data_IF_412678225072
#
_entry.id   IF_412678225072
#
_cell.length_a   1.000
_cell.length_b   1.000
_cell.length_c   1.000
_cell.angle_alpha   90.00
_cell.angle_beta   90.00
_cell.angle_gamma   90.00
#
_symmetry.space_group_name_H-M   'P 1'
#
loop_
_entity.id
_entity.type
_entity.pdbx_description
1 polymer ?
#
# COMPACT_ATOMS: atom_id res chain seq x y z
N UNK A 1 -13.15 7.05 9.73
CA UNK A 1 -13.71 6.92 8.73
C UNK A 1 -15.36 6.92 8.66
N UNK A 2 -16.05 8.46 8.19
CA UNK A 2 -17.59 8.29 8.25
C UNK A 2 -17.97 9.06 7.15
N UNK A 3 -19.14 8.20 7.05
CA UNK A 3 -19.83 8.56 5.51
C UNK A 3 -20.97 9.39 5.80
N UNK A 4 -22.00 10.23 5.52
CA UNK A 4 -22.92 10.56 5.63
C UNK A 4 -23.71 10.77 4.45
N UNK A 5 -24.87 9.85 3.68
CA UNK A 5 -24.91 9.55 2.22
C UNK A 5 -26.84 9.34 2.83
N UNK A 6 -27.44 10.37 3.35
CA UNK A 6 -28.92 10.11 3.32
C UNK A 6 -29.84 9.63 1.97
N UNK A 7 -30.24 7.95 2.52
CA UNK A 7 -31.41 7.62 1.28
C UNK A 7 -30.10 6.38 0.86
N UNK A 8 -28.83 6.68 0.93
CA UNK A 8 -27.84 4.93 0.34
C UNK A 8 -27.45 4.32 1.29
N UNK A 9 -26.94 4.75 2.63
CA UNK A 9 -26.42 4.50 3.11
C UNK A 9 -27.05 4.25 4.49
N UNK A 10 -26.78 3.00 5.20
CA UNK A 10 -28.20 2.65 6.38
C UNK A 10 -27.71 4.15 7.27
N UNK A 11 -28.66 4.52 8.19
CA UNK A 11 -28.06 4.96 9.17
C UNK A 11 -27.61 4.06 10.37
N UNK A 12 -26.60 4.28 11.08
CA UNK A 12 -26.15 3.64 12.19
C UNK A 12 -24.79 2.66 11.58
N UNK A 13 -25.19 2.20 10.44
CA UNK A 13 -24.39 1.42 10.12
C UNK A 13 -22.87 1.38 10.55
N UNK A 14 -22.17 0.04 10.70
CA UNK A 14 -20.76 0.19 10.95
C UNK A 14 -20.09 -1.31 9.83
N UNK A 15 -19.02 -0.48 9.08
CA UNK A 15 -18.07 -1.83 9.05
C UNK A 15 -16.71 -2.00 9.37
N UNK A 16 -16.40 -3.30 9.81
CA UNK A 16 -15.46 -3.55 10.41
C UNK A 16 -14.29 -4.11 8.74
N UNK A 17 -14.72 -4.11 8.08
CA UNK A 17 -13.70 -4.74 6.76
C UNK A 17 -12.81 -3.86 6.61
N UNK A 18 -11.38 -4.16 6.40
CA UNK A 18 -10.33 -3.22 6.13
C UNK A 18 -11.23 -2.06 4.74
N UNK A 19 -10.29 -0.95 5.31
CA UNK A 19 -10.34 -0.01 4.00
C UNK A 19 -9.87 1.44 3.90
N UNK A 20 -8.95 1.85 3.07
CA UNK A 20 -7.84 3.11 3.09
C UNK A 20 -8.43 4.17 2.34
N UNK A 21 -7.15 4.98 2.61
CA UNK A 21 -7.13 6.63 2.42
C UNK A 21 -7.24 6.71 0.70
N UNK A 22 -6.73 5.31 -0.24
CA UNK A 22 -6.72 5.32 -1.65
C UNK A 22 -8.40 5.35 -2.46
N UNK A 23 -9.05 4.50 -0.96
CA UNK A 23 -10.35 4.29 -1.55
C UNK A 23 -11.04 5.38 -2.00
N UNK A 24 -11.06 6.50 -1.27
CA UNK A 24 -11.85 7.71 -1.37
C UNK A 24 -12.10 8.27 -2.57
N UNK A 25 -11.27 8.70 -3.50
CA UNK A 25 -10.96 8.62 -4.92
C UNK A 25 -11.68 8.26 -5.48
N UNK A 26 -11.59 7.07 -5.61
CA UNK A 26 -12.68 6.34 -6.52
C UNK A 26 -14.00 5.87 -6.57
N UNK A 27 -13.91 6.18 -4.60
CA UNK A 27 -15.57 6.33 -4.38
C UNK A 27 -16.32 7.02 -4.66
N UNK A 28 -15.68 8.18 -4.46
CA UNK A 28 -16.42 9.74 -5.40
C UNK A 28 -16.45 9.55 -6.21
N UNK A 29 -16.02 9.37 -7.29
CA UNK A 29 -15.93 9.51 -8.97
C UNK A 29 -17.13 8.57 -9.40
N UNK A 30 -17.27 6.95 -8.98
CA UNK A 30 -18.21 6.21 -8.78
C UNK A 30 -19.24 6.48 -8.33
N UNK A 31 -19.69 7.12 -7.70
CA UNK A 31 -20.89 8.38 -6.48
C UNK A 31 -21.36 8.67 -7.75
N UNK A 32 -20.57 9.86 -8.17
CA UNK A 32 -20.77 10.85 -8.85
C UNK A 32 -20.96 10.11 -10.70
N UNK A 33 -20.92 8.98 -10.72
CA UNK A 33 -21.08 8.34 -11.96
C UNK A 33 -20.43 8.79 -12.82
N UNK A 34 -19.16 9.03 -12.85
CA UNK A 34 -17.83 8.89 -13.17
C UNK A 34 -17.25 7.97 -13.70
N UNK A 35 -16.05 7.61 -14.64
CA UNK A 35 -15.47 7.17 -14.69
C UNK A 35 -14.16 7.05 -13.63
N UNK A 36 -13.38 5.47 -13.10
CA UNK A 36 -12.85 5.90 -12.39
C UNK A 36 -11.20 5.54 -13.27
N UNK A 37 -10.39 6.34 -13.42
CA UNK A 37 -9.22 6.02 -13.91
C UNK A 37 -7.83 4.90 -13.32
N UNK A 38 -7.62 4.29 -14.44
CA UNK A 38 -6.65 3.00 -13.94
C UNK A 38 -5.24 3.40 -12.83
N UNK A 39 -5.24 4.86 -12.86
CA UNK A 39 -4.04 5.31 -12.28
C UNK A 39 -4.19 5.28 -10.55
N UNK A 40 -5.66 5.06 -10.23
CA UNK A 40 -5.89 5.09 -9.31
C UNK A 40 -6.01 3.68 -8.65
N UNK A 41 -5.07 3.33 -7.57
CA UNK A 41 -4.87 1.91 -6.93
C UNK A 41 -5.99 1.62 -6.20
N UNK A 42 -6.39 2.48 -5.40
CA UNK A 42 -7.56 1.72 -4.42
C UNK A 42 -9.04 1.27 -5.13
N UNK A 43 -9.86 0.81 -4.50
CA UNK A 43 -11.04 0.37 -4.68
C UNK A 43 -12.44 1.23 -5.08
N UNK A 44 -13.67 1.26 -5.20
CA UNK A 44 -14.49 2.01 -4.51
C UNK A 44 -15.16 1.09 -3.22
N UNK A 45 -15.73 2.30 -2.37
CA UNK A 45 -16.18 1.68 -1.20
C UNK A 45 -17.93 1.78 -1.09
N UNK A 46 -18.22 2.00 -2.58
CA UNK A 46 -19.79 1.44 -2.66
C UNK A 46 -20.64 0.33 -2.28
N UNK A 47 -19.59 -1.02 -2.28
CA UNK A 47 -20.15 -1.94 -1.91
C UNK A 47 -20.30 -2.05 -0.39
N UNK A 48 -19.33 -1.40 0.47
CA UNK A 48 -19.63 -1.69 1.85
C UNK A 48 -20.16 -0.32 2.07
N UNK A 49 -20.59 0.32 1.76
CA UNK A 49 -21.56 1.81 2.12
C UNK A 49 -22.84 0.95 1.79
N UNK A 50 -23.05 0.20 0.71
CA UNK A 50 -24.28 -0.42 0.41
C UNK A 50 -25.19 -1.84 1.76
N UNK A 51 -24.15 -2.60 1.95
CA UNK A 51 -23.50 -3.85 3.04
C UNK A 51 -22.54 -3.43 3.73
N UNK A 52 -22.61 -3.25 4.98
CA UNK A 52 -21.64 -3.12 6.10
C UNK A 52 -20.41 -4.24 5.75
N UNK A 53 -21.06 -5.93 5.58
CA UNK A 53 -20.43 -7.01 5.57
C UNK A 53 -19.46 -6.86 4.07
N UNK A 54 -20.02 -6.59 3.47
CA UNK A 54 -19.05 -6.90 2.15
C UNK A 54 -17.67 -6.35 2.40
N UNK A 55 -16.76 -6.84 1.54
CA UNK A 55 -15.51 -6.67 1.60
C UNK A 55 -14.95 -6.81 0.13
N UNK A 56 -14.15 -5.34 0.58
CA UNK A 56 -13.40 -4.68 -0.82
C UNK A 56 -11.73 -4.94 -1.08
N UNK A 57 -11.47 -5.45 0.11
CA UNK A 57 -9.79 -5.59 0.53
C UNK A 57 -9.75 -6.91 1.35
N UNK A 58 -8.66 -7.96 0.66
CA UNK A 58 -8.04 -9.28 1.50
C UNK A 58 -7.34 -9.10 2.85
N UNK A 59 -6.03 -7.65 2.10
CA UNK A 59 -4.88 -7.12 2.71
C UNK A 59 -5.01 -5.41 2.00
N UNK A 60 -5.19 -4.71 2.79
CA UNK A 60 -4.83 -3.11 2.69
C UNK A 60 -2.89 -3.06 2.92
N UNK A 61 -2.47 -1.77 2.05
CA UNK A 61 -1.29 -1.54 2.48
C UNK A 61 -1.02 -0.51 2.76
N UNK A 62 0.38 -0.19 3.48
CA UNK A 62 0.14 1.36 4.38
C UNK A 62 2.00 1.49 4.03
N UNK A 63 2.29 2.77 3.63
CA UNK A 63 4.02 2.95 3.65
C UNK A 63 4.39 4.04 4.03
N UNK A 64 5.23 4.35 4.53
CA UNK A 64 6.30 5.50 5.23
C UNK A 64 7.56 5.40 4.72
N UNK A 65 7.70 6.76 3.98
CA UNK A 65 9.36 7.08 3.96
C UNK A 65 9.20 8.82 4.36
N UNK A 66 9.99 8.41 5.22
CA UNK A 66 10.69 9.82 5.34
C UNK A 66 11.74 10.33 5.01
N UNK A 67 11.76 11.58 4.77
CA UNK A 67 13.16 11.83 4.12
C UNK A 67 13.49 13.22 4.45
N UNK A 68 12.47 14.44 5.56
CA UNK A 68 12.87 15.50 5.84
C UNK A 68 13.59 15.51 7.13
N UNK A 69 14.46 15.89 7.19
CA UNK A 69 15.51 15.95 8.36
C UNK A 69 15.29 17.30 9.22
N UNK A 70 15.04 18.41 8.41
CA UNK A 70 15.25 19.55 9.06
C UNK A 70 13.71 20.47 9.56
N UNK A 71 12.63 19.27 9.00
CA UNK A 71 11.38 19.84 9.62
C UNK A 71 11.16 19.33 10.73
N UNK A 72 11.63 18.31 11.34
CA UNK A 72 10.98 17.53 12.78
C UNK A 72 12.09 17.06 13.50
N UNK A 73 13.47 17.52 13.51
CA UNK A 73 14.35 17.81 14.20
C UNK A 73 14.67 16.08 14.58
N UNK A 74 14.60 15.34 14.00
CA UNK A 74 15.14 14.00 14.00
C UNK A 74 14.68 13.34 12.79
N UNK A 75 15.33 12.84 12.23
CA UNK A 75 14.83 11.50 10.85
C UNK A 75 15.77 11.46 9.99
N UNK A 76 15.20 11.25 9.13
CA UNK A 76 15.88 10.30 7.88
C UNK A 76 15.41 9.45 7.11
N UNK A 77 15.59 9.20 6.44
CA UNK A 77 14.90 7.65 5.10
C UNK A 77 14.21 6.87 6.21
N UNK A 78 13.00 6.60 6.00
CA UNK A 78 12.58 5.23 6.62
C UNK A 78 11.79 4.68 6.05
N UNK A 79 12.65 3.59 5.17
CA UNK A 79 11.56 2.54 4.47
C UNK A 79 11.13 1.81 5.03
N UNK A 80 9.75 1.94 5.35
CA UNK A 80 8.40 1.31 6.03
C UNK A 80 7.57 0.73 4.93
N UNK A 81 7.24 -0.57 4.83
CA UNK A 81 6.11 -1.41 4.27
C UNK A 81 5.00 -2.16 5.36
N UNK A 82 3.83 -1.94 5.16
CA UNK A 82 2.89 -2.24 6.10
C UNK A 82 1.70 -3.15 5.69
N UNK A 83 1.70 -4.48 5.71
CA UNK A 83 0.26 -5.42 5.56
C UNK A 83 -1.00 -5.10 6.51
N UNK A 84 -1.85 -5.12 6.17
CA UNK A 84 -3.21 -5.30 7.03
C UNK A 84 -4.05 -6.38 6.48
N UNK A 85 -4.16 -7.46 7.48
CA UNK A 85 -5.66 -7.87 6.90
C UNK A 85 -6.76 -8.28 7.63
N UNK A 86 -6.94 -6.93 8.62
CA UNK A 86 -8.00 -6.94 9.50
C UNK A 86 -7.98 -7.83 10.62
N UNK A 87 -7.09 -8.44 10.91
CA UNK A 87 -6.55 -9.16 11.69
C UNK A 87 -5.27 -8.94 11.80
N UNK A 88 -4.07 -9.58 11.34
CA UNK A 88 -2.49 -9.22 11.68
C UNK A 88 -2.10 -8.21 10.61
N UNK A 89 -1.13 -7.29 11.56
CA UNK A 89 -0.28 -6.57 10.79
C UNK A 89 1.20 -6.46 10.81
N UNK A 90 1.47 -6.84 9.72
CA UNK A 90 3.04 -7.02 9.48
C UNK A 90 3.50 -5.88 8.95
N UNK A 91 4.87 -5.33 9.52
CA UNK A 91 5.21 -4.16 9.31
C UNK A 91 6.89 -4.39 8.96
N UNK A 92 7.34 -4.51 7.95
CA UNK A 92 8.82 -4.35 7.22
C UNK A 92 9.48 -2.92 7.41
N UNK A 93 10.57 -3.16 8.08
CA UNK A 93 11.37 -1.69 7.94
C UNK A 93 12.90 -2.18 8.10
N UNK A 94 13.21 -1.11 6.98
CA UNK A 94 14.32 -1.70 6.77
C UNK A 94 15.59 -0.74 7.86
N UNK A 95 15.22 -0.53 8.08
CA UNK A 95 16.36 0.31 9.28
C UNK A 95 16.34 -0.16 10.86
N UNK A 96 15.44 -0.65 11.27
CA UNK A 96 14.79 -1.30 12.12
C UNK A 96 14.53 -3.02 12.60
N UNK A 97 13.71 -2.80 13.42
CA UNK A 97 13.37 -4.10 13.33
C UNK A 97 11.84 -4.41 12.58
N UNK A 98 11.51 -5.70 11.86
CA UNK A 98 10.29 -5.76 11.88
C UNK A 98 9.12 -6.18 12.75
N UNK A 99 8.12 -6.06 12.37
CA UNK A 99 6.89 -6.28 13.97
C UNK A 99 5.85 -6.90 12.69
N UNK A 100 5.24 -7.53 13.88
CA UNK A 100 4.19 -8.46 13.57
C UNK A 100 2.87 -8.75 14.84
N UNK A 101 2.08 -7.98 14.59
CA UNK A 101 0.95 -8.15 15.40
C UNK A 101 -0.33 -8.50 15.59
N UNK A 102 -0.77 -9.45 16.41
CA UNK A 102 -2.23 -9.89 16.09
C UNK A 102 -3.24 -8.92 16.79
N UNK A 103 -3.90 -8.01 16.21
CA UNK A 103 -4.75 -6.66 16.54
C UNK A 103 -6.30 -7.19 17.13
N UNK A 104 -6.36 -8.27 17.35
CA UNK A 104 -7.30 -9.17 17.68
C UNK A 104 -6.58 -9.17 19.38
N UNK A 105 -5.83 -9.89 19.31
CA UNK A 105 -5.31 -10.55 20.72
C UNK A 105 -4.52 -9.60 21.31
N UNK A 106 -4.11 -8.56 20.90
CA UNK A 106 -2.80 -7.06 21.65
C UNK A 106 -3.71 -6.20 20.60
N UNK A 107 -4.44 -5.14 20.73
CA UNK A 107 -4.75 -4.18 19.91
C UNK A 107 -3.82 -3.19 20.42
N UNK A 108 -3.09 -2.93 21.24
CA UNK A 108 -2.07 -1.92 21.62
C UNK A 108 -0.79 -2.19 20.81
N UNK A 109 -0.63 -3.59 20.68
CA UNK A 109 0.64 -3.88 19.91
C UNK A 109 1.77 -4.34 20.43
N UNK A 110 1.40 -4.83 21.78
CA UNK A 110 2.66 -4.68 22.85
C UNK A 110 3.32 -5.92 22.91
N UNK A 111 3.19 -6.73 21.54
CA UNK A 111 3.77 -8.07 22.01
C UNK A 111 4.22 -8.36 20.31
N UNK A 112 5.64 -8.11 19.68
CA UNK A 112 5.82 -8.39 18.60
C UNK A 112 6.18 -9.97 18.66
N UNK A 113 5.15 -10.34 17.27
CA UNK A 113 5.43 -11.61 17.34
C UNK A 113 6.28 -12.43 15.84
N UNK A 114 7.29 -11.09 15.73
CA UNK A 114 8.20 -11.38 14.14
C UNK A 114 9.23 -12.07 14.27
N UNK A 115 9.75 -13.25 15.65
CA UNK A 115 9.92 -14.39 15.74
C UNK A 115 9.32 -15.57 16.25
N UNK A 116 8.28 -15.48 16.08
CA UNK A 116 7.24 -16.34 16.39
C UNK A 116 7.32 -17.63 15.70
N UNK A 117 7.52 -18.95 16.20
CA UNK A 117 7.49 -19.73 15.12
C UNK A 117 6.07 -20.21 14.95
N UNK A 118 4.79 -19.80 15.81
CA UNK A 118 3.26 -20.45 15.66
C UNK A 118 3.05 -19.31 14.64
N UNK A 119 3.53 -17.99 14.27
CA UNK A 119 2.89 -16.95 13.26
C UNK A 119 3.60 -17.07 12.00
N UNK A 120 4.72 -17.89 11.72
CA UNK A 120 5.61 -17.79 10.61
C UNK A 120 4.62 -18.41 9.52
N UNK A 121 3.40 -18.71 9.32
CA UNK A 121 2.46 -19.03 7.83
C UNK A 121 2.19 -17.61 7.88
N UNK A 122 1.02 -17.47 8.59
CA UNK A 122 0.80 -15.78 8.31
C UNK A 122 2.08 -14.39 8.18
N UNK A 123 2.58 -14.89 9.11
CA UNK A 123 4.19 -13.57 8.59
C UNK A 123 4.69 -13.72 7.13
N UNK A 124 5.01 -14.73 6.66
CA UNK A 124 5.05 -14.89 5.36
C UNK A 124 4.00 -14.90 4.42
N UNK A 125 2.70 -15.14 4.75
CA UNK A 125 1.62 -14.83 4.14
C UNK A 125 1.31 -13.49 3.57
N UNK A 126 1.59 -12.25 4.74
CA UNK A 126 1.30 -10.75 4.62
C UNK A 126 2.72 -10.40 4.18
N UNK A 127 3.98 -11.19 3.93
CA UNK A 127 5.13 -10.69 3.67
C UNK A 127 5.04 -10.74 1.90
N UNK A 128 4.95 -11.73 1.28
CA UNK A 128 4.28 -12.31 0.23
C UNK A 128 3.36 -11.17 -0.12
N UNK A 129 2.47 -10.98 0.41
CA UNK A 129 1.32 -9.82 -0.16
C UNK A 129 2.53 -8.50 -0.05
N UNK A 130 3.34 -7.96 0.39
CA UNK A 130 3.67 -6.75 0.72
C UNK A 130 4.91 -6.59 -1.00
N UNK A 131 5.32 -7.75 -1.01
CA UNK A 131 6.26 -8.15 -2.22
C UNK A 131 5.34 -8.40 -3.61
N UNK A 132 4.22 -8.69 -3.77
CA UNK A 132 3.58 -8.73 -5.14
C UNK A 132 2.94 -7.35 -5.10
N UNK A 133 2.51 -7.06 -3.56
CA UNK A 133 2.02 -4.85 -3.85
C UNK A 133 3.36 -4.25 -4.26
N UNK A 134 4.20 -4.38 -4.32
CA UNK A 134 5.14 -3.76 -4.39
C UNK A 134 5.80 -3.68 -5.86
N UNK A 135 5.59 -5.33 -6.17
CA UNK A 135 6.00 -5.44 -7.83
C UNK A 135 4.42 -4.73 -8.69
N UNK A 136 2.99 -4.96 -8.67
CA UNK A 136 2.21 -4.56 -8.85
C UNK A 136 2.20 -2.89 -8.93
N UNK A 137 2.68 -2.19 -8.28
CA UNK A 137 2.61 -0.38 -8.25
C UNK A 137 3.98 -0.45 -8.23
N UNK A 138 4.89 -1.12 -8.89
CA UNK A 138 6.09 -0.27 -9.52
C UNK A 138 7.01 -0.05 -8.50
N UNK A 139 6.69 -0.50 -6.99
CA UNK A 139 7.62 0.79 -6.19
C UNK A 139 8.73 0.74 -6.60
N UNK A 140 9.53 1.67 -6.45
CA UNK A 140 11.18 1.96 -7.22
C UNK A 140 12.00 1.28 -6.02
N UNK A 141 11.45 1.23 -4.65
CA UNK A 141 12.70 1.31 -3.80
C UNK A 141 12.34 -0.45 -3.66
N UNK A 142 11.84 -0.81 -4.14
CA UNK A 142 11.15 -2.94 -4.20
C UNK A 142 13.01 -3.52 -4.75
N UNK A 143 13.32 -3.89 -3.77
CA UNK A 143 14.61 -4.50 -4.20
C UNK A 143 15.47 -5.78 -2.62
N UNK A 144 16.09 -6.53 -3.11
CA UNK A 144 16.68 -7.45 -2.02
C UNK A 144 16.53 -7.76 -1.03
N UNK A 145 16.43 -6.11 -0.08
CA UNK A 145 16.64 -6.24 1.16
C UNK A 145 14.80 -6.75 2.11
N UNK A 146 14.19 -6.08 0.69
CA UNK A 146 12.47 -6.43 1.41
C UNK A 146 12.22 -7.86 1.25
N UNK A 147 12.91 -8.51 0.23
CA UNK A 147 12.77 -9.91 -0.15
C UNK A 147 13.37 -10.82 1.13
N UNK A 148 14.95 -10.76 1.57
CA UNK A 148 15.29 -11.58 2.46
C UNK A 148 15.58 -10.61 3.52
N UNK A 149 14.64 -11.14 4.22
CA UNK A 149 14.48 -10.63 5.72
C UNK A 149 15.51 -11.80 6.45
N UNK A 150 15.26 -11.34 8.31
CA UNK A 150 16.33 -12.24 8.87
C UNK A 150 15.61 -13.22 9.52
N UNK A 151 14.66 -13.45 9.16
CA UNK A 151 13.56 -14.43 9.60
C UNK A 151 12.75 -15.30 8.36
N UNK A 152 13.53 -14.77 7.15
CA UNK A 152 13.11 -15.25 5.95
C UNK A 152 14.22 -14.89 4.67
N UNK A 153 14.70 -15.69 4.05
CA UNK A 153 15.43 -15.51 2.78
C UNK A 153 14.98 -16.10 1.83
N UNK A 154 13.51 -16.82 1.52
CA UNK A 154 13.45 -17.49 0.70
C UNK A 154 12.52 -17.02 -0.03
N UNK A 155 11.93 -15.91 0.17
CA UNK A 155 10.51 -15.15 -0.53
C UNK A 155 11.41 -15.02 -2.09
N UNK A 156 9.78 -14.60 -2.80
CA UNK A 156 9.92 -14.44 -4.13
C UNK A 156 10.93 -13.07 -4.69
N UNK A 157 11.87 -13.42 -5.54
CA UNK A 157 12.27 -12.16 -6.05
C UNK A 157 11.21 -11.38 -6.67
N UNK A 158 12.09 -9.59 -7.31
CA UNK A 158 11.04 -9.03 -7.98
C UNK A 158 10.60 -9.50 -9.24
N UNK A 159 9.64 -9.21 -9.75
CA UNK A 159 8.92 -10.03 -10.84
C UNK A 159 9.16 -8.73 -12.37
N UNK A 160 8.50 -7.63 -11.66
CA UNK A 160 8.34 -6.22 -12.58
C UNK A 160 9.37 -6.17 -13.45
N UNK A 161 9.07 -5.54 -14.58
CA UNK A 161 9.62 -5.14 -15.42
C UNK A 161 10.28 -3.43 -15.44
N UNK A 162 10.96 -3.22 -14.98
CA UNK A 162 11.69 -1.84 -14.97
C UNK A 162 12.43 -0.77 -16.11
N UNK A 163 11.56 -0.30 -16.99
CA UNK A 163 11.71 0.89 -17.64
C UNK A 163 12.32 2.31 -17.29
N UNK A 164 13.78 2.50 -17.20
CA UNK A 164 13.93 3.99 -16.48
C UNK A 164 13.86 4.34 -15.21
N UNK A 165 13.48 5.65 -15.15
CA UNK A 165 13.28 6.33 -14.00
C UNK A 165 12.05 6.49 -13.77
N UNK A 166 10.94 5.86 -14.25
CA UNK A 166 9.77 5.68 -13.69
C UNK A 166 8.48 4.45 -13.74
N UNK A 167 7.78 4.90 -12.50
CA UNK A 167 7.42 3.85 -12.59
C UNK A 167 6.32 2.91 -13.63
N UNK A 168 5.70 3.97 -14.91
CA UNK A 168 5.27 3.92 -16.21
C UNK A 168 6.09 3.03 -17.16
N UNK A 169 5.50 2.47 -17.54
CA UNK A 169 6.31 1.21 -19.05
C UNK A 169 5.69 2.73 -20.07
N UNK A 170 7.13 2.66 -21.43
CA UNK A 170 6.99 3.41 -22.18
C UNK A 170 5.81 3.37 -22.70
N UNK A 171 4.85 2.02 -22.94
CA UNK A 171 3.62 1.71 -24.16
C UNK A 171 2.10 1.88 -23.20
N UNK A 172 2.50 2.38 -21.89
CA UNK A 172 1.15 2.43 -21.08
C UNK A 172 0.50 3.18 -21.43
N UNK A 173 -0.58 3.36 -21.99
CA UNK A 173 -1.82 5.02 -22.79
C UNK A 173 -2.49 5.22 -22.05
N UNK A 174 -2.82 4.24 -20.90
CA UNK A 174 -3.68 4.74 -19.79
C UNK A 174 -3.14 5.27 -18.41
N UNK A 175 -2.01 5.33 -17.90
CA UNK A 175 -0.94 6.18 -17.25
C UNK A 175 -0.81 7.18 -17.32
N UNK A 176 -0.86 8.38 -16.75
CA UNK A 176 -0.62 9.57 -16.72
C UNK A 176 1.13 9.36 -16.41
N UNK A 177 1.96 10.20 -17.22
CA UNK A 177 3.52 9.89 -17.35
C UNK A 177 3.74 10.99 -16.08
N UNK A 178 4.65 10.16 -15.34
CA UNK A 178 5.15 11.54 -14.14
C UNK A 178 6.17 12.50 -15.20
N UNK A 179 6.17 14.17 -14.68
CA UNK A 179 6.74 14.59 -14.98
C UNK A 179 8.37 14.91 -14.82
N UNK A 180 9.33 15.37 -14.95
CA UNK A 180 10.20 16.68 -14.52
C UNK A 180 10.08 17.02 -14.19
N UNK A 181 10.30 18.02 -13.13
CA UNK A 181 10.03 19.32 -11.87
C UNK A 181 10.61 20.29 -12.42
N UNK A 182 11.90 20.01 -13.14
CA UNK A 182 12.25 21.06 -13.81
C UNK A 182 12.20 21.84 -15.47
N UNK A 183 12.11 20.56 -15.35
CA UNK A 183 11.35 21.05 -17.37
C UNK A 183 10.21 20.76 -17.52
N UNK A 184 9.06 20.28 -17.00
CA UNK A 184 7.58 20.02 -17.04
C UNK A 184 7.51 19.13 -18.52
N UNK A 185 8.65 17.88 -18.64
CA UNK A 185 8.66 17.52 -20.06
C UNK A 185 8.27 15.94 -18.96
N UNK A 186 7.40 14.58 -19.29
CA UNK A 186 6.95 13.55 -19.50
C UNK A 186 8.44 13.19 -19.05
N UNK A 187 8.86 11.89 -17.80
CA UNK A 187 10.15 11.81 -17.56
C UNK A 187 10.87 11.08 -18.59
N UNK A 188 10.22 9.96 -19.13
CA UNK A 188 10.53 9.35 -20.49
C UNK A 188 11.45 10.30 -21.49
N UNK A 189 10.65 11.28 -21.09
CA UNK A 189 11.59 12.83 -22.91
C UNK A 189 12.45 13.47 -21.92
N UNK A 190 12.61 13.75 -20.95
CA UNK A 190 13.83 14.49 -20.05
C UNK A 190 14.88 13.16 -20.28
N UNK A 191 14.71 12.09 -19.90
CA UNK A 191 15.78 11.50 -19.99
C UNK A 191 16.46 11.12 -21.18
N UNK A 192 15.46 11.38 -22.66
CA UNK A 192 16.13 10.90 -23.77
C UNK A 192 16.46 12.44 -24.48
N UNK A 193 16.65 13.37 -24.08
CA UNK A 193 17.03 14.79 -24.24
C UNK A 193 18.71 14.81 -23.71
N UNK A 194 18.63 13.87 -22.81
CA UNK A 194 20.44 14.20 -22.51
C UNK A 194 21.72 13.16 -23.43
#
# INVERSE_FOLDING_TARGET
FIVRWPGVVPAGSVCREPVSHIDVAPTILEAAGLPVPKLLEGSSLLPVLADPRAKVHDVIFMEFERFEIDHDGFGGYQPIRCAFDGRYKLVINLLTSDELYDLEADPYEMDNLIDSPAHAEIRNRLHDAILEWMNDTRDPFRGYYWECRPWRTDARPKTWDYTGMTRQREHEEYEPRQLDYSTGLPMTEAVRKK
#
